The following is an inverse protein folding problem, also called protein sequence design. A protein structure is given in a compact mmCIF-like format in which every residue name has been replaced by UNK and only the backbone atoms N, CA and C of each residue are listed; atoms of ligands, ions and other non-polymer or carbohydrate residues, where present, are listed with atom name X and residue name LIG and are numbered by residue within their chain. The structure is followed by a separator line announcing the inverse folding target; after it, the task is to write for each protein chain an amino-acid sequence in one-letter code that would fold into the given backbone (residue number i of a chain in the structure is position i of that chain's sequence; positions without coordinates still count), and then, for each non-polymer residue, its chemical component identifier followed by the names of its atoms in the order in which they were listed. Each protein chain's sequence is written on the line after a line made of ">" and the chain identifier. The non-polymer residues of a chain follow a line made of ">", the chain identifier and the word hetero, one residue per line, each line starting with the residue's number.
data_IF_469451439079
#
_entry.id   IF_469451439079
#
_cell.length_a   1.000
_cell.length_b   1.000
_cell.length_c   1.000
_cell.angle_alpha   90.00
_cell.angle_beta   90.00
_cell.angle_gamma   90.00
#
_symmetry.space_group_name_H-M   'P 1'
#
loop_
_entity.id
_entity.type
_entity.pdbx_description
1 polymer ?
#
# COMPACT_ATOMS: atom_id res chain seq x y z
N UNK A 1 -11.50 -31.64 8.57
CA UNK A 1 -11.02 -30.07 9.54
C UNK A 1 -10.18 -29.28 8.24
N UNK A 2 -11.12 -28.22 7.64
CA UNK A 2 -10.08 -27.53 6.97
C UNK A 2 -9.69 -26.33 8.07
N UNK A 3 -8.19 -26.62 7.81
CA UNK A 3 -7.42 -25.39 8.52
C UNK A 3 -7.69 -24.38 7.62
N UNK A 4 -8.70 -23.38 8.75
CA UNK A 4 -8.74 -22.23 7.68
C UNK A 4 -7.36 -21.44 8.05
N UNK A 5 -6.79 -21.21 7.31
CA UNK A 5 -5.23 -20.43 7.81
C UNK A 5 -5.87 -18.80 8.11
N UNK A 6 -6.17 -19.05 9.34
CA UNK A 6 -5.78 -17.79 9.87
C UNK A 6 -4.50 -16.49 8.93
N UNK A 7 -4.70 -16.29 8.53
CA UNK A 7 -3.85 -15.21 7.94
C UNK A 7 -3.84 -13.95 8.40
N UNK A 8 -3.51 -13.95 9.79
CA UNK A 8 -3.24 -13.03 10.83
C UNK A 8 -2.49 -11.47 10.40
N UNK A 9 -1.56 -11.63 9.07
CA UNK A 9 -1.08 -10.42 8.71
C UNK A 9 -2.18 -9.99 7.21
N UNK A 10 -2.85 -8.85 7.99
CA UNK A 10 -3.90 -7.75 7.12
C UNK A 10 -2.84 -7.11 6.16
N UNK A 11 -1.54 -6.70 6.86
CA UNK A 11 -0.52 -5.74 6.13
C UNK A 11 0.39 -5.99 5.34
N UNK A 12 1.17 -5.75 3.97
CA UNK A 12 2.34 -6.49 3.03
C UNK A 12 3.44 -5.21 3.52
N UNK A 13 4.48 -6.06 3.67
CA UNK A 13 5.67 -5.58 3.85
C UNK A 13 5.56 -4.25 2.54
N UNK A 14 5.77 -3.28 2.41
CA UNK A 14 6.11 -2.06 1.91
C UNK A 14 4.93 -1.10 1.75
N UNK A 15 3.92 -1.48 2.77
CA UNK A 15 2.47 -0.59 2.89
C UNK A 15 2.65 0.26 3.85
N UNK A 16 2.64 1.27 3.13
CA UNK A 16 2.04 2.56 4.18
C UNK A 16 1.10 2.74 4.69
N UNK A 17 1.16 2.74 6.19
CA UNK A 17 0.20 3.19 7.09
C UNK A 17 0.46 4.27 7.68
N UNK A 18 -0.26 4.31 8.62
CA UNK A 18 -0.90 5.64 9.74
C UNK A 18 -1.02 5.10 11.16
N UNK A 19 -0.20 5.34 12.15
CA UNK A 19 -0.55 4.91 13.59
C UNK A 19 -1.91 5.94 14.29
N UNK A 20 -2.76 5.45 14.98
CA UNK A 20 -3.50 6.03 15.40
C UNK A 20 -3.16 6.79 16.52
N UNK A 21 -1.82 6.50 17.45
CA UNK A 21 -1.27 7.49 18.41
C UNK A 21 -0.93 8.85 17.43
N UNK A 22 -0.44 8.46 16.28
CA UNK A 22 -0.14 9.49 15.31
C UNK A 22 0.22 9.58 14.10
N UNK A 23 -1.33 10.24 13.71
CA UNK A 23 -2.16 9.89 12.27
C UNK A 23 -1.24 10.90 11.39
N UNK A 24 -0.58 12.07 11.65
CA UNK A 24 0.48 12.83 11.01
C UNK A 24 1.83 11.95 10.15
N UNK A 25 2.25 11.01 11.13
CA UNK A 25 3.63 10.09 10.72
C UNK A 25 3.44 8.67 9.99
N UNK A 26 3.87 9.01 8.19
CA UNK A 26 3.49 7.86 7.64
C UNK A 26 4.48 6.80 8.14
N UNK A 27 4.60 5.67 7.99
CA UNK A 27 4.79 4.59 8.52
C UNK A 27 4.82 3.32 7.10
N UNK A 28 5.78 3.03 7.02
CA UNK A 28 6.23 1.80 5.89
C UNK A 28 6.48 0.38 7.03
N UNK A 29 5.68 -0.49 6.53
CA UNK A 29 5.55 -1.76 6.97
C UNK A 29 6.66 -2.51 6.59
N UNK A 30 7.65 -2.65 7.45
CA UNK A 30 9.02 -3.02 7.11
C UNK A 30 9.32 -5.07 7.22
N UNK A 31 8.74 -5.41 8.29
CA UNK A 31 8.44 -6.97 8.88
C UNK A 31 6.98 -7.20 9.73
N UNK A 32 6.31 -8.31 9.43
CA UNK A 32 5.26 -8.83 10.70
C UNK A 32 6.19 -9.69 11.15
N UNK A 33 6.01 -10.17 12.82
CA UNK A 33 6.49 -10.86 13.23
C UNK A 33 5.82 -10.89 14.73
N UNK A 34 5.20 -12.20 15.15
CA UNK A 34 4.49 -12.26 15.96
C UNK A 34 3.48 -11.62 16.70
N UNK A 35 2.34 -11.32 15.57
CA UNK A 35 1.43 -10.33 15.70
C UNK A 35 1.98 -8.88 15.61
N UNK A 36 3.20 -8.26 15.09
CA UNK A 36 4.05 -7.30 15.85
C UNK A 36 4.19 -6.77 14.13
N UNK A 37 4.01 -5.74 13.56
CA UNK A 37 3.91 -4.88 12.42
C UNK A 37 5.28 -4.13 13.27
N UNK A 38 5.82 -4.49 12.55
CA UNK A 38 7.22 -3.42 12.70
C UNK A 38 7.16 -2.59 11.35
N UNK A 39 7.55 -1.51 11.81
CA UNK A 39 7.17 0.20 10.98
C UNK A 39 8.68 1.00 10.91
N UNK A 40 8.72 1.35 9.71
CA UNK A 40 9.70 2.48 9.57
C UNK A 40 8.93 3.82 9.08
N UNK A 41 10.00 4.59 9.66
CA UNK A 41 9.25 6.18 9.62
C UNK A 41 9.45 6.25 7.68
N UNK A 42 8.37 6.72 6.94
CA UNK A 42 8.92 7.09 5.60
C UNK A 42 9.88 8.54 5.71
N UNK A 43 9.97 8.94 6.16
CA UNK A 43 11.02 10.31 5.84
C UNK A 43 12.22 9.84 6.66
N UNK A 44 12.55 8.93 7.60
CA UNK A 44 13.80 8.59 8.11
C UNK A 44 13.66 7.11 8.43
N UNK A 45 14.26 6.17 6.98
CA UNK A 45 14.27 4.78 7.48
C UNK A 45 15.25 4.42 8.23
N UNK A 46 16.02 5.49 8.78
CA UNK A 46 17.30 5.11 9.68
C UNK A 46 17.09 5.15 10.77
N UNK A 47 16.29 6.10 11.22
CA UNK A 47 16.04 6.15 12.82
C UNK A 47 15.14 4.71 12.96
N UNK A 48 15.15 4.05 13.73
CA UNK A 48 14.42 2.82 14.24
C UNK A 48 13.16 1.88 14.08
N UNK A 49 13.08 0.59 13.94
CA UNK A 49 11.83 0.48 13.67
C UNK A 49 10.92 0.88 15.01
N UNK A 50 9.79 1.04 14.09
CA UNK A 50 8.69 1.06 15.08
C UNK A 50 7.67 -0.38 15.34
N UNK A 51 7.32 -0.96 16.55
CA UNK A 51 6.78 -1.78 16.31
C UNK A 51 5.45 -1.18 16.91
N UNK A 52 4.56 -1.85 16.24
CA UNK A 52 2.67 -1.66 16.50
C UNK A 52 2.06 -2.90 16.71
N UNK A 53 1.10 -2.59 16.79
CA UNK A 53 -0.33 -3.84 17.07
C UNK A 53 -1.12 -3.64 15.78
N UNK A 54 -1.59 -4.59 14.68
CA UNK A 54 -3.07 -4.40 14.33
C UNK A 54 -3.87 -3.24 14.63
N UNK A 55 -4.21 -3.39 15.79
CA UNK A 55 -5.14 -2.66 16.73
C UNK A 55 -4.97 -0.56 16.37
N UNK A 56 -3.57 -0.65 16.46
CA UNK A 56 -2.82 0.49 16.64
C UNK A 56 -2.63 1.02 15.61
N UNK A 57 -2.66 0.38 14.06
CA UNK A 57 -2.90 0.98 12.56
C UNK A 57 -4.26 1.27 12.36
N UNK A 58 -4.11 2.27 11.63
CA UNK A 58 -5.20 2.99 10.81
C UNK A 58 -5.07 2.28 9.37
N UNK A 59 -5.80 1.52 8.22
CA UNK A 59 -5.69 0.95 7.79
C UNK A 59 -5.60 1.81 6.58
N UNK A 60 -4.42 1.70 5.31
CA UNK A 60 -4.58 3.14 4.18
C UNK A 60 -5.70 2.94 3.54
N UNK A 61 -6.02 4.11 3.71
CA UNK A 61 -7.41 4.24 2.94
C UNK A 61 -7.40 4.39 1.32
N UNK A 62 -8.10 3.65 0.42
CA UNK A 62 -7.68 3.46 -1.06
C UNK A 62 -6.45 4.15 -1.26
N UNK A 63 -7.03 5.96 -1.39
CA UNK A 63 -6.18 6.72 -1.39
C UNK A 63 -4.35 6.79 -1.99
N UNK A 64 -3.88 6.29 -0.62
CA UNK A 64 -2.46 5.50 -0.59
C UNK A 64 -2.32 4.40 -0.62
N UNK A 65 -3.17 3.40 -0.91
CA UNK A 65 -3.13 2.11 -1.76
C UNK A 65 -3.05 2.25 -3.17
N UNK A 66 -2.97 2.87 -3.51
CA UNK A 66 -2.91 2.95 -5.43
C UNK A 66 -1.58 2.50 -5.60
N UNK A 67 -0.77 2.66 -4.39
CA UNK A 67 0.94 1.88 -5.10
C UNK A 67 0.91 0.15 -4.50
N UNK A 68 -0.56 -0.23 -3.89
CA UNK A 68 -0.52 -1.89 -4.43
C UNK A 68 -0.88 -1.84 -5.55
N UNK A 69 -0.09 -2.28 -6.61
CA UNK A 69 -0.23 -2.49 -7.93
C UNK A 69 -1.12 -3.44 -8.13
N UNK A 70 -2.14 -3.25 -8.87
CA UNK A 70 -3.13 -3.81 -9.54
C UNK A 70 -2.13 -3.69 -11.07
N UNK A 71 -2.30 -4.58 -11.65
CA UNK A 71 -1.82 -4.25 -13.25
C UNK A 71 -2.79 -3.52 -13.27
N UNK A 72 -2.54 -2.45 -13.77
CA UNK A 72 -3.59 -1.93 -15.15
C UNK A 72 -3.31 -2.69 -16.09
N UNK A 73 -4.81 -3.36 -16.47
CA UNK A 73 -4.49 -3.56 -17.74
C UNK A 73 -4.61 -2.53 -18.68
N UNK A 74 -3.70 -2.66 -19.27
CA UNK A 74 -3.32 -1.43 -20.64
C UNK A 74 -4.60 -1.36 -21.12
N UNK A 75 -4.77 0.12 -20.92
CA UNK A 75 -5.75 0.90 -21.27
C UNK A 75 -5.58 0.76 -23.04
N UNK A 76 -6.28 0.19 -23.55
CA UNK A 76 -6.73 -0.23 -24.94
C UNK A 76 -6.99 2.00 -25.78
N UNK A 77 -5.37 2.11 -26.25
CA UNK A 77 -4.87 3.37 -27.00
C UNK A 77 -6.34 3.79 -27.64
N UNK A 78 -7.56 3.81 -27.09
CA UNK A 78 -8.96 3.76 -28.16
C UNK A 78 -8.90 5.60 -28.24
N UNK A 79 -8.19 5.48 -29.60
CA UNK A 79 -9.70 6.87 -30.60
C UNK A 79 -9.23 8.08 -30.29
N UNK A 80 -7.82 8.62 -30.47
CA UNK A 80 -7.91 9.80 -31.55
C UNK A 80 -7.78 9.86 -32.46
N UNK A 81 -9.12 10.13 -33.48
CA UNK A 81 -9.81 9.92 -34.73
C UNK A 81 -8.82 10.96 -35.27
N UNK A 82 -7.37 10.96 -36.25
CA UNK A 82 -6.84 11.81 -37.18
C UNK A 82 -7.87 11.46 -38.62
N UNK A 83 -8.67 12.22 -39.13
CA UNK A 83 -9.23 12.63 -40.11
C UNK A 83 -8.34 12.84 -40.87
N UNK A 84 -7.58 12.50 -41.94
CA UNK A 84 -6.54 12.71 -42.44
C UNK A 84 -7.64 13.32 -43.82
N UNK A 85 -7.72 14.52 -43.50
CA UNK A 85 -8.00 15.49 -45.12
C UNK A 85 -7.25 15.07 -46.22
N UNK A 86 -7.11 14.65 -47.29
CA UNK A 86 -6.15 14.55 -48.62
C UNK A 86 -6.57 15.90 -49.05
N UNK A 87 -5.49 16.13 -49.33
CA UNK A 87 -5.45 17.59 -49.94
C UNK A 87 -4.88 17.15 -51.42
N UNK A 88 -5.77 17.55 -52.43
CA UNK A 88 -5.88 17.36 -53.85
C UNK A 88 -5.38 18.83 -54.46
#
# INVERSE_FOLDING_TARGET
>A
MRREINDDNLYKEGTIVSAKVDPSRKLVIMRYRQRIYYCAVVDHPDQNDYAYFEKELIPPTIADNVVQYSPVPAAPLTGENFVFKRAE
#
